data_IF_540373781041
#
_entry.id   IF_540373781041
#
_cell.length_a   1.000
_cell.length_b   1.000
_cell.length_c   1.000
_cell.angle_alpha   90.00
_cell.angle_beta   90.00
_cell.angle_gamma   90.00
#
_symmetry.space_group_name_H-M   'P 1'
#
loop_
_entity.id
_entity.type
_entity.pdbx_description
1 polymer ?
#
# COMPACT_ATOMS: atom_id res chain seq x y z
N UNK A 1 -10.87 11.92 10.39
CA UNK A 1 -10.34 10.41 10.01
C UNK A 1 -9.16 11.05 9.33
N UNK A 2 -7.87 10.51 10.10
CA UNK A 2 -6.64 10.71 9.33
C UNK A 2 -6.85 9.64 8.12
N UNK A 3 -6.79 9.74 6.95
CA UNK A 3 -6.26 8.25 6.21
C UNK A 3 -4.72 8.06 6.34
N UNK A 4 -4.87 7.32 6.87
CA UNK A 4 -3.30 6.58 7.85
C UNK A 4 -2.25 6.42 6.08
N UNK A 5 -3.63 5.63 5.35
CA UNK A 5 -2.73 5.65 3.61
C UNK A 5 -1.99 6.74 2.62
N UNK A 6 -2.60 8.24 3.39
CA UNK A 6 -1.68 8.80 3.16
C UNK A 6 -0.81 9.80 3.85
N UNK A 7 -0.85 9.09 5.24
CA UNK A 7 0.88 9.88 6.18
C UNK A 7 1.72 9.00 5.58
N UNK A 8 2.97 10.19 5.52
CA UNK A 8 3.96 9.82 4.92
C UNK A 8 4.69 8.95 6.28
N UNK A 9 4.27 9.40 7.46
CA UNK A 9 5.06 8.37 8.44
C UNK A 9 4.49 7.13 8.48
N UNK A 10 3.35 6.54 8.00
CA UNK A 10 2.83 5.42 7.65
C UNK A 10 3.01 4.60 6.99
N UNK A 11 4.12 4.94 5.57
CA UNK A 11 4.63 4.53 4.66
C UNK A 11 6.00 3.67 5.31
N UNK A 12 6.05 3.91 6.54
CA UNK A 12 7.37 3.01 7.25
C UNK A 12 7.30 2.60 8.53
N UNK A 13 6.02 1.99 9.08
CA UNK A 13 5.13 1.78 10.12
C UNK A 13 4.73 0.66 10.31
N UNK A 14 5.39 -0.58 10.41
CA UNK A 14 4.86 -2.22 9.71
C UNK A 14 3.17 -2.43 10.69
N UNK A 15 2.76 -1.51 11.61
CA UNK A 15 1.50 -1.03 12.21
C UNK A 15 0.66 -0.93 10.91
N UNK A 16 0.74 0.04 10.30
CA UNK A 16 0.04 0.53 9.24
C UNK A 16 0.30 -0.65 7.61
N UNK A 17 0.84 -1.39 7.69
CA UNK A 17 0.66 -2.35 6.41
C UNK A 17 -0.36 -3.33 6.30
N UNK A 18 -1.56 -3.70 7.45
CA UNK A 18 -2.99 -3.98 7.14
C UNK A 18 -3.68 -3.01 6.54
N UNK A 19 -3.20 -1.65 6.76
CA UNK A 19 -4.11 -0.24 6.04
C UNK A 19 -3.48 -0.51 4.73
N UNK A 20 -2.54 -0.56 4.26
CA UNK A 20 -1.63 -0.55 3.28
C UNK A 20 -2.36 -1.51 2.19
N UNK A 21 -1.88 -2.96 2.47
CA UNK A 21 -2.91 -3.71 1.96
C UNK A 21 -4.35 -3.53 1.81
N UNK A 22 -4.90 -3.39 2.28
CA UNK A 22 -6.67 -2.91 2.40
C UNK A 22 -6.54 -1.89 1.03
N UNK A 23 -5.91 -0.59 1.33
CA UNK A 23 -5.91 0.49 0.52
C UNK A 23 -5.41 0.07 -1.19
N UNK A 24 -4.48 -1.08 -1.36
CA UNK A 24 -4.44 -1.54 -2.73
C UNK A 24 -5.41 -2.29 -3.16
N UNK A 25 -6.06 -3.02 -2.18
CA UNK A 25 -7.11 -3.47 -2.79
C UNK A 25 -8.16 -3.22 -3.22
N UNK A 26 -8.43 -2.04 -2.30
CA UNK A 26 -9.75 -1.35 -2.62
C UNK A 26 -9.91 -0.59 -3.75
N UNK A 27 -8.60 0.25 -3.90
CA UNK A 27 -8.58 1.57 -5.16
C UNK A 27 -8.63 1.17 -6.21
N UNK A 28 -7.75 -0.65 -6.43
CA UNK A 28 -7.94 -1.65 -7.86
C UNK A 28 -9.51 -2.30 -7.76
N UNK A 29 -10.56 -2.56 -6.90
CA UNK A 29 -11.91 -2.65 -7.19
C UNK A 29 -12.56 -1.03 -7.50
N UNK A 30 -11.86 -0.08 -7.19
CA UNK A 30 -12.91 0.92 -7.29
C UNK A 30 -12.12 1.51 -9.35
N UNK A 31 -10.84 1.36 -9.40
CA UNK A 31 -10.66 1.49 -10.77
C UNK A 31 -11.55 0.75 -11.73
N UNK A 32 -12.02 -0.66 -11.43
CA UNK A 32 -12.84 -1.40 -11.80
C UNK A 32 -14.16 -1.52 -12.15
N UNK A 33 -14.50 -0.33 -11.54
CA UNK A 33 -15.98 0.50 -11.17
C UNK A 33 -15.91 1.58 -12.06
N UNK A 34 -14.90 2.22 -12.61
CA UNK A 34 -15.02 3.70 -12.65
C UNK A 34 -14.97 3.80 -14.50
N UNK A 35 -16.19 4.40 -14.38
CA UNK A 35 -16.44 4.89 -15.82
C UNK A 35 -15.30 5.07 -16.65
N UNK A 36 -15.24 5.05 -18.07
CA UNK A 36 -14.33 5.46 -19.09
C UNK A 36 -14.36 6.77 -19.28
N UNK A 37 -15.46 7.80 -18.91
CA UNK A 37 -15.27 8.97 -19.33
C UNK A 37 -14.96 9.70 -17.43
N UNK A 38 -14.59 8.87 -16.61
CA UNK A 38 -13.66 9.41 -15.40
C UNK A 38 -12.52 9.54 -15.08
N UNK A 39 -11.47 9.49 -16.26
CA UNK A 39 -9.80 9.33 -16.29
C UNK A 39 -9.04 10.02 -15.54
N UNK A 40 -9.52 11.05 -14.65
CA UNK A 40 -8.59 11.76 -14.10
C UNK A 40 -8.92 11.09 -12.31
N UNK A 41 -9.94 10.87 -11.88
CA UNK A 41 -10.40 9.99 -11.14
C UNK A 41 -9.51 8.72 -11.44
N UNK A 42 -9.87 7.41 -12.64
CA UNK A 42 -8.64 6.54 -12.51
C UNK A 42 -7.51 6.87 -12.46
N UNK A 43 -6.42 7.78 -12.82
CA UNK A 43 -5.48 7.73 -12.89
C UNK A 43 -5.02 8.07 -11.36
N UNK A 44 -5.89 9.09 -10.74
CA UNK A 44 -5.28 9.51 -8.92
C UNK A 44 -5.34 7.97 -8.65
N UNK A 45 -6.34 7.12 -8.38
CA UNK A 45 -6.64 5.64 -7.55
C UNK A 45 -5.41 4.57 -8.39
N UNK A 46 -5.18 5.40 -9.67
CA UNK A 46 -3.60 4.14 -10.07
C UNK A 46 -2.87 4.46 -9.44
N UNK A 47 -2.33 5.61 -9.35
CA UNK A 47 -1.46 5.78 -8.61
C UNK A 47 -1.35 5.74 -6.91
N UNK A 48 -2.50 5.67 -6.32
CA UNK A 48 -2.55 5.26 -4.86
C UNK A 48 -2.51 3.38 -4.60
N UNK A 49 -2.76 2.80 -5.65
CA UNK A 49 -2.84 1.32 -5.65
C UNK A 49 -1.40 1.36 -5.87
N UNK A 50 -0.76 1.65 -6.70
CA UNK A 50 0.85 1.32 -7.42
C UNK A 50 1.96 2.01 -5.94
N UNK A 51 1.22 3.23 -5.22
CA UNK A 51 2.00 3.49 -3.83
C UNK A 51 1.86 2.39 -2.92
N UNK A 52 0.72 1.91 -2.92
CA UNK A 52 -0.06 1.12 -1.69
C UNK A 52 1.13 -0.15 -1.96
N UNK A 53 0.85 -0.55 -2.84
CA UNK A 53 2.15 -1.72 -3.62
C UNK A 53 3.09 -1.55 -2.99
N UNK A 54 3.49 -0.32 -3.41
CA UNK A 54 5.10 -0.50 -3.02
C UNK A 54 5.31 -0.11 -2.01
N UNK A 55 4.50 -0.06 -0.87
CA UNK A 55 5.12 0.01 0.27
C UNK A 55 4.97 -1.28 0.99
N UNK A 56 3.69 -2.28 0.32
CA UNK A 56 3.96 -3.78 0.78
C UNK A 56 5.05 -4.69 0.62
N UNK A 57 4.98 -4.08 -0.65
CA UNK A 57 6.57 -4.49 -1.38
C UNK A 57 7.95 -4.07 -0.63
N UNK A 58 7.89 -3.10 -0.23
CA UNK A 58 8.65 -2.57 1.00
C UNK A 58 8.53 -3.51 2.26
N UNK A 59 7.91 -3.46 2.79
CA UNK A 59 7.36 -4.44 4.09
C UNK A 59 7.40 -5.21 3.82
N UNK A 60 7.21 -6.14 2.86
CA UNK A 60 7.88 -7.74 2.39
C UNK A 60 9.09 -8.12 2.38
N UNK A 61 10.06 -7.15 1.75
CA UNK A 61 11.68 -6.99 2.12
C UNK A 61 12.01 -6.96 3.49
N UNK A 62 11.79 -6.09 3.85
CA UNK A 62 12.25 -5.68 5.14
C UNK A 62 11.91 -7.05 6.69
N UNK A 63 11.27 -7.89 6.34
CA UNK A 63 10.77 -9.00 6.85
C UNK A 63 11.57 -9.53 6.85
N UNK A 64 11.70 -10.42 5.44
CA UNK A 64 12.64 -11.13 4.58
C UNK A 64 14.69 -10.67 5.37
N UNK A 65 14.50 -9.50 5.20
CA UNK A 65 15.82 -9.26 5.86
C UNK A 65 16.38 -9.44 7.04
N UNK A 66 14.94 -8.76 8.40
CA UNK A 66 15.19 -8.63 9.78
C UNK A 66 14.84 -10.48 9.77
N UNK A 67 14.14 -11.21 9.28
CA UNK A 67 13.68 -13.20 9.93
C UNK A 67 15.10 -13.68 9.53
N UNK A 68 16.26 -13.22 8.44
CA UNK A 68 17.76 -13.70 9.07
C UNK A 68 18.64 -13.64 9.42
N UNK A 69 18.11 -13.07 10.89
CA UNK A 69 19.46 -12.52 11.60
C UNK A 69 18.73 -13.10 13.41
N UNK A 70 17.74 -13.76 13.12
CA UNK A 70 17.17 -14.83 14.51
C UNK A 70 17.68 -16.03 14.07
N UNK A 71 18.50 -16.45 14.06
CA UNK A 71 19.50 -17.60 13.74
C UNK A 71 20.41 -18.15 14.39
N UNK A 72 21.18 -17.66 15.51
CA UNK A 72 22.19 -18.52 16.14
C UNK A 72 22.16 -17.69 17.54
N UNK A 73 22.26 -18.31 18.82
CA UNK A 73 22.81 -18.69 20.20
C UNK A 73 21.78 -17.90 21.45
#
# INVERSE_FOLDING_TARGET
MCDSARCPQATHQPCHRPVWVSAAASSKVFIGKIGRSQKAEKARLTVEAEQADHVVAIDAALVTATGGADGDQ
#
